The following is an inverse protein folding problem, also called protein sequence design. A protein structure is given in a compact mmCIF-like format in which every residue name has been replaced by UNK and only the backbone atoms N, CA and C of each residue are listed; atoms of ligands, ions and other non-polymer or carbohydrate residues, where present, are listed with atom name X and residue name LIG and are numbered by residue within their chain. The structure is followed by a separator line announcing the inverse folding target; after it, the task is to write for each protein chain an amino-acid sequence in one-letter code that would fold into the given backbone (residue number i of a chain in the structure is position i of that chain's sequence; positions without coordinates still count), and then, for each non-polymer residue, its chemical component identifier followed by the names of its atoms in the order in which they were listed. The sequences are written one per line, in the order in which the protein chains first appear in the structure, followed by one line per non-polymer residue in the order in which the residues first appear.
data_IF_124149705924
#
_entry.id   IF_124149705924
#
_cell.length_a   1.000
_cell.length_b   1.000
_cell.length_c   1.000
_cell.angle_alpha   90.00
_cell.angle_beta   90.00
_cell.angle_gamma   90.00
#
_symmetry.space_group_name_H-M   'P 1'
#
loop_
_entity.id
_entity.type
_entity.pdbx_description
1 polymer ?
#
# COMPACT_ATOMS: atom_id res chain seq x y z
N UNK A 1 -4.57 -0.82 -14.06
CA UNK A 1 -3.25 -1.41 -14.28
C UNK A 1 -2.13 -0.80 -13.79
N UNK A 2 -1.16 -1.23 -12.96
CA UNK A 2 0.31 -1.01 -12.67
C UNK A 2 1.29 -1.65 -13.45
N UNK A 3 2.20 -1.40 -13.77
CA UNK A 3 3.60 -2.00 -14.46
C UNK A 3 5.10 -1.20 -14.02
N UNK A 4 5.50 -2.52 -14.01
CA UNK A 4 7.41 -1.79 -14.02
C UNK A 4 7.80 -1.52 -15.22
N UNK A 5 8.61 -1.07 -15.46
CA UNK A 5 9.86 -0.58 -16.63
C UNK A 5 11.11 -0.54 -15.99
N UNK A 6 11.93 -1.50 -16.58
CA UNK A 6 13.86 -0.75 -16.44
C UNK A 6 14.33 -0.86 -17.51
N UNK A 7 15.21 0.31 -17.68
CA UNK A 7 16.13 0.70 -18.92
C UNK A 7 17.12 0.75 -17.77
N UNK A 8 17.90 1.97 -18.29
CA UNK A 8 19.22 2.88 -17.62
C UNK A 8 18.41 2.88 -15.89
N UNK A 9 17.47 3.28 -15.81
CA UNK A 9 16.78 3.50 -14.61
C UNK A 9 15.48 2.43 -14.42
N UNK A 10 14.74 2.51 -13.75
CA UNK A 10 13.61 2.18 -13.15
C UNK A 10 12.46 2.83 -12.91
N UNK A 11 11.38 2.52 -13.65
CA UNK A 11 10.19 3.46 -13.58
C UNK A 11 8.99 2.42 -12.79
N UNK A 12 8.02 2.74 -12.36
CA UNK A 12 6.69 2.21 -11.52
C UNK A 12 5.62 3.08 -12.51
N UNK A 13 4.23 2.66 -12.74
CA UNK A 13 3.46 3.43 -13.35
C UNK A 13 2.24 2.98 -12.96
N UNK A 14 0.87 3.44 -12.90
CA UNK A 14 -0.23 2.72 -12.85
C UNK A 14 -0.92 3.68 -13.66
N UNK A 15 -1.96 3.26 -13.93
CA UNK A 15 -3.37 4.12 -14.63
C UNK A 15 -4.73 3.67 -13.51
N UNK A 16 -4.78 5.24 -13.43
CA UNK A 16 -6.12 5.11 -12.36
C UNK A 16 -7.33 5.93 -12.82
N UNK A 17 -8.19 4.34 -13.42
CA UNK A 17 -9.34 4.53 -14.02
C UNK A 17 -10.56 4.33 -13.05
N UNK A 18 -11.68 5.99 -13.06
CA UNK A 18 -12.49 5.88 -12.93
C UNK A 18 -13.65 6.31 -13.16
N UNK A 19 -14.78 6.29 -12.97
CA UNK A 19 -16.04 6.99 -13.84
C UNK A 19 -16.12 8.82 -13.20
N UNK A 20 -15.59 8.58 -11.82
CA UNK A 20 -16.06 10.19 -11.63
C UNK A 20 -14.34 10.69 -10.37
N UNK A 21 -14.10 11.96 -10.23
CA UNK A 21 -13.15 12.17 -9.41
C UNK A 21 -13.51 11.85 -8.02
N UNK A 22 -12.88 11.09 -7.21
CA UNK A 22 -13.25 11.27 -5.52
C UNK A 22 -12.06 12.62 -5.28
N UNK A 23 -11.50 13.76 -6.15
CA UNK A 23 -10.64 15.31 -5.76
C UNK A 23 -9.44 14.27 -4.80
N UNK A 24 -9.03 13.38 -6.04
CA UNK A 24 -7.59 13.11 -5.76
C UNK A 24 -6.43 13.82 -6.18
N UNK A 25 -5.38 14.12 -5.38
CA UNK A 25 -4.59 14.65 -5.05
C UNK A 25 -3.04 14.23 -5.15
N UNK A 26 -1.90 15.00 -5.84
CA UNK A 26 -0.72 14.22 -5.11
C UNK A 26 -0.50 14.87 -3.87
N UNK A 27 -0.41 13.80 -2.86
CA UNK A 27 0.26 14.10 -1.10
C UNK A 27 1.62 13.93 -1.28
N UNK A 28 2.36 14.27 -0.42
CA UNK A 28 3.47 14.56 0.02
C UNK A 28 3.61 14.41 1.43
N UNK A 29 3.85 13.06 2.11
CA UNK A 29 4.02 12.92 3.20
C UNK A 29 5.50 13.22 3.89
N UNK A 30 6.04 13.97 4.82
CA UNK A 30 7.38 14.46 4.87
C UNK A 30 7.87 13.37 5.91
N UNK A 31 9.14 13.24 5.87
CA UNK A 31 9.93 12.34 7.16
C UNK A 31 9.06 13.12 8.68
N UNK A 32 8.95 13.65 8.67
CA UNK A 32 8.29 13.69 10.47
C UNK A 32 6.70 14.16 10.59
N UNK A 33 6.16 14.12 9.04
CA UNK A 33 4.60 13.73 9.30
C UNK A 33 4.17 12.24 10.25
N UNK A 34 3.32 12.86 11.84
CA UNK A 34 2.89 11.78 12.48
C UNK A 34 2.03 11.02 11.57
N UNK A 35 2.34 9.70 11.34
CA UNK A 35 1.48 9.11 11.01
C UNK A 35 0.54 7.77 12.26
N UNK A 36 -0.37 8.17 12.35
CA UNK A 36 -1.32 7.66 13.79
C UNK A 36 -1.78 6.27 12.75
N UNK A 37 -1.57 5.11 12.79
CA UNK A 37 -2.21 3.77 12.73
C UNK A 37 -3.43 3.44 13.42
N UNK A 38 -4.15 3.33 13.14
CA UNK A 38 -5.60 2.21 13.98
C UNK A 38 -5.11 1.60 15.00
N UNK A 39 -4.36 0.00 14.38
CA UNK A 39 -3.79 -0.39 15.13
C UNK A 39 -2.17 -0.70 16.16
N UNK A 40 -1.17 0.02 14.91
CA UNK A 40 0.12 -0.60 15.00
C UNK A 40 0.69 0.97 15.99
N UNK A 41 0.09 1.98 16.06
CA UNK A 41 0.39 2.98 17.33
C UNK A 41 1.16 4.47 16.56
N UNK A 42 1.56 5.04 16.66
CA UNK A 42 2.13 6.17 16.12
C UNK A 42 3.91 6.08 15.43
N UNK A 43 4.40 6.53 14.04
CA UNK A 43 5.11 6.69 13.93
C UNK A 43 5.82 8.06 13.30
N UNK A 44 6.67 8.86 14.51
CA UNK A 44 6.53 10.36 14.46
C UNK A 44 8.34 10.48 13.51
N UNK A 45 8.68 9.45 13.11
CA UNK A 45 10.17 9.36 11.69
C UNK A 45 9.65 8.39 10.92
N UNK A 46 10.02 8.66 9.79
CA UNK A 46 9.79 7.87 8.93
C UNK A 46 10.18 8.19 7.58
N UNK A 47 10.21 7.05 6.23
CA UNK A 47 10.71 7.72 5.27
C UNK A 47 10.02 8.91 4.15
N UNK A 48 9.82 9.63 3.76
CA UNK A 48 8.98 10.36 3.15
C UNK A 48 8.62 9.97 1.76
N UNK A 49 7.10 10.17 1.55
CA UNK A 49 6.24 9.78 0.53
C UNK A 49 5.16 10.13 0.18
N UNK A 50 5.65 10.38 -1.54
CA UNK A 50 4.96 11.15 -2.58
C UNK A 50 3.58 9.94 -3.21
N UNK A 51 2.84 10.33 -3.53
CA UNK A 51 1.43 9.63 -4.29
C UNK A 51 0.27 10.42 -4.61
N UNK A 52 -0.81 9.77 -5.44
CA UNK A 52 -1.58 9.87 -5.31
C UNK A 52 -2.92 9.51 -4.82
N UNK A 53 -3.45 10.54 -3.71
CA UNK A 53 -4.21 10.40 -2.74
C UNK A 53 -5.54 11.16 -2.69
N UNK A 54 -6.34 10.44 -1.85
CA UNK A 54 -7.92 11.47 -1.51
C UNK A 54 -6.91 11.58 0.11
N UNK A 55 -7.44 13.03 0.52
CA UNK A 55 -7.20 13.33 1.88
C UNK A 55 -8.18 13.76 2.70
N UNK A 56 -8.51 12.45 3.71
CA UNK A 56 -10.02 13.01 4.22
C UNK A 56 -9.14 13.26 5.69
N UNK A 57 -9.62 14.34 6.58
CA UNK A 57 -8.91 14.96 7.81
C UNK A 57 -7.51 14.77 7.78
N UNK A 58 -7.32 15.27 7.20
CA UNK A 58 -5.74 15.18 6.55
C UNK A 58 -4.65 14.11 7.02
N UNK A 59 -5.30 12.82 6.63
CA UNK A 59 -4.99 11.77 6.06
C UNK A 59 -4.94 11.55 5.06
N UNK A 60 -3.77 10.91 4.47
CA UNK A 60 -3.61 10.89 3.22
C UNK A 60 -3.90 9.34 2.90
N UNK A 61 -5.21 8.96 2.07
CA UNK A 61 -5.56 7.46 1.65
C UNK A 61 -4.82 7.48 0.41
N UNK A 62 -3.85 6.94 0.19
CA UNK A 62 -2.84 6.65 -0.89
C UNK A 62 -3.13 5.51 -1.87
N UNK A 63 -3.49 5.67 -3.07
CA UNK A 63 -4.10 4.99 -4.32
C UNK A 63 -2.50 4.04 -4.49
N UNK A 64 -1.84 4.57 -4.95
CA UNK A 64 -0.28 4.68 -5.17
C UNK A 64 0.77 5.69 -4.26
N UNK A 65 2.15 5.26 -4.60
CA UNK A 65 3.02 6.34 -4.01
C UNK A 65 4.35 5.30 -3.94
N UNK A 66 5.36 6.19 -3.87
CA UNK A 66 7.05 5.58 -3.52
C UNK A 66 7.37 6.73 -2.86
N UNK A 67 8.42 6.28 -2.04
CA UNK A 67 9.13 6.68 -0.90
C UNK A 67 10.60 7.22 -1.56
N UNK A 68 11.26 7.62 -0.69
CA UNK A 68 12.48 8.69 -0.95
C UNK A 68 13.46 7.48 -1.54
N UNK A 69 13.33 6.16 -0.90
CA UNK A 69 14.28 4.91 -1.11
C UNK A 69 13.94 4.40 -2.21
N UNK A 70 12.99 4.72 -3.33
CA UNK A 70 12.34 3.88 -4.24
C UNK A 70 11.97 2.39 -4.79
N UNK A 71 11.17 2.48 -2.76
CA UNK A 71 9.73 1.40 -3.22
C UNK A 71 8.74 2.50 -3.35
N UNK A 72 8.29 1.53 -4.30
CA UNK A 72 6.70 1.93 -4.94
C UNK A 72 5.85 0.82 -4.70
N UNK A 73 4.32 1.37 -4.73
CA UNK A 73 3.35 0.77 -3.87
C UNK A 73 2.10 1.01 -4.81
N UNK A 74 1.21 0.40 -5.29
CA UNK A 74 -0.07 0.72 -5.86
C UNK A 74 -1.04 -0.77 -5.75
N UNK A 75 -2.13 0.39 -5.10
CA UNK A 75 -3.57 -0.95 -5.08
C UNK A 75 -4.64 -0.57 -6.12
N UNK A 76 -4.71 -2.09 -6.60
CA UNK A 76 -5.75 -2.05 -7.57
C UNK A 76 -6.80 -2.70 -7.20
N UNK A 77 -8.20 -2.62 -8.03
CA UNK A 77 -9.41 -3.66 -7.42
C UNK A 77 -9.31 -4.96 -7.64
N UNK A 78 -9.96 -5.63 -6.75
CA UNK A 78 -9.75 -7.03 -6.23
C UNK A 78 -10.99 -7.28 -6.13
N UNK A 79 -11.91 -7.07 -6.71
CA UNK A 79 -13.63 -7.48 -6.16
C UNK A 79 -14.09 -8.53 -5.92
N UNK A 80 -14.82 -8.97 -5.59
CA UNK A 80 -14.99 -10.81 -5.04
C UNK A 80 -14.00 -11.77 -4.08
N UNK A 81 -12.59 -11.13 -4.17
CA UNK A 81 -11.75 -12.03 -3.96
C UNK A 81 -11.31 -11.61 -2.65
N UNK A 82 -10.53 -10.39 -2.50
CA UNK A 82 -10.51 -9.06 -0.81
C UNK A 82 -10.95 -10.01 -0.02
N UNK A 83 -10.40 -10.47 1.03
CA UNK A 83 -10.85 -10.48 2.15
C UNK A 83 -9.63 -10.42 3.17
N UNK A 84 -10.25 -9.52 4.17
CA UNK A 84 -9.27 -8.80 5.62
C UNK A 84 -9.86 -9.50 6.51
N UNK A 85 -8.51 -9.72 7.47
CA UNK A 85 -8.85 -10.55 8.71
C UNK A 85 -9.13 -9.60 9.94
N UNK A 86 -9.58 -10.33 11.02
CA UNK A 86 -10.01 -9.48 12.41
C UNK A 86 -8.51 -9.78 12.88
N UNK A 87 -8.65 -8.22 13.75
CA UNK A 87 -7.47 -8.37 14.66
C UNK A 87 -7.10 -9.47 15.49
N UNK A 88 -5.91 -10.09 15.77
CA UNK A 88 -4.97 -10.96 16.25
C UNK A 88 -3.84 -10.11 17.44
N UNK A 89 -4.08 -11.19 18.48
CA UNK A 89 -3.11 -11.20 19.39
C UNK A 89 -2.16 -11.24 18.84
N UNK A 90 -0.77 -10.51 19.60
CA UNK A 90 0.76 -10.63 19.50
C UNK A 90 1.25 -10.78 17.82
N UNK A 91 0.49 -10.31 16.84
CA UNK A 91 0.72 -9.52 15.54
C UNK A 91 0.96 -8.46 15.23
N UNK A 92 1.37 -8.11 14.66
CA UNK A 92 1.15 -6.24 14.01
C UNK A 92 0.06 -6.21 13.28
N UNK A 93 -1.05 -5.75 13.59
CA UNK A 93 -2.57 -5.50 12.68
C UNK A 93 -2.43 -4.11 12.02
N UNK A 94 -2.81 -3.74 10.85
CA UNK A 94 -2.88 -3.36 9.86
C UNK A 94 -3.74 -2.55 9.47
N UNK A 95 -4.58 -1.48 9.27
CA UNK A 95 -5.91 -1.54 8.47
C UNK A 95 -5.73 -1.29 7.08
N UNK A 96 -6.49 -1.80 6.55
CA UNK A 96 -6.28 -2.16 5.08
C UNK A 96 -5.87 -0.39 4.35
N UNK A 97 -6.88 0.66 4.85
CA UNK A 97 -6.57 1.82 3.91
C UNK A 97 -5.12 2.44 4.68
N UNK A 98 -4.59 1.73 5.75
CA UNK A 98 -3.11 1.80 5.93
C UNK A 98 -1.87 1.26 5.09
N UNK A 99 -2.22 0.10 4.37
CA UNK A 99 -1.69 -0.42 4.01
C UNK A 99 -0.07 -0.12 3.47
N UNK A 100 -0.79 0.41 2.57
CA UNK A 100 0.65 2.01 1.59
C UNK A 100 1.14 2.64 2.09
N UNK A 101 0.70 3.32 3.17
CA UNK A 101 1.61 4.35 4.43
C UNK A 101 2.46 3.23 5.31
N UNK A 102 2.14 2.51 6.08
CA UNK A 102 2.84 1.56 6.99
C UNK A 102 3.86 0.77 5.82
N UNK A 103 3.77 0.32 4.88
CA UNK A 103 5.21 -0.18 4.28
C UNK A 103 5.92 1.04 3.75
N UNK A 104 5.53 1.74 3.20
CA UNK A 104 6.50 2.98 2.40
C UNK A 104 7.12 3.69 3.46
N UNK A 105 6.61 3.63 5.00
CA UNK A 105 7.25 4.60 5.94
C UNK A 105 8.44 4.19 6.58
N UNK A 106 8.54 2.65 5.64
CA UNK A 106 9.73 2.09 6.89
C UNK A 106 10.59 0.88 5.94
N UNK A 107 10.14 0.98 4.40
CA UNK A 107 11.46 -0.41 4.08
C UNK A 107 11.60 0.43 3.36
N UNK A 108 12.73 0.10 2.85
CA UNK A 108 13.88 0.44 1.92
C UNK A 108 14.23 -0.13 0.57
N UNK A 109 13.57 -1.48 1.21
CA UNK A 109 13.48 -2.45 -0.44
C UNK A 109 11.93 -3.33 -0.30
N UNK A 110 12.03 -4.30 -1.50
CA UNK A 110 10.79 -5.07 -1.36
C UNK A 110 11.63 -6.50 -0.28
N UNK A 111 12.59 -6.63 -0.73
CA UNK A 111 13.20 -7.93 0.65
C UNK A 111 12.72 -7.29 1.78
N UNK A 112 12.78 -6.21 2.56
CA UNK A 112 12.40 -5.76 3.61
C UNK A 112 10.95 -5.60 3.86
N UNK A 113 9.88 -5.55 2.61
CA UNK A 113 8.88 -5.71 2.84
C UNK A 113 8.36 -6.69 3.17
N UNK A 114 9.57 -7.83 2.42
CA UNK A 114 8.69 -8.98 2.35
C UNK A 114 9.08 -9.94 3.69
N UNK A 115 9.89 -9.47 4.47
CA UNK A 115 10.41 -9.87 6.02
C UNK A 115 9.32 -8.82 7.13
N UNK A 116 8.53 -8.00 6.71
CA UNK A 116 7.67 -6.91 7.25
C UNK A 116 6.06 -7.58 7.15
N UNK A 117 5.76 -7.99 5.79
CA UNK A 117 4.52 -8.82 5.65
C UNK A 117 4.86 -10.35 6.18
N UNK A 118 5.83 -10.70 6.83
CA UNK A 118 5.53 -12.09 7.05
C UNK A 118 5.47 -12.14 9.44
N UNK A 119 5.12 -10.93 9.62
CA UNK A 119 4.70 -10.44 11.10
C UNK A 119 4.09 -9.90 11.43
N UNK A 120 3.04 -9.12 9.83
CA UNK A 120 1.75 -8.62 10.27
C UNK A 120 0.27 -9.21 9.98
N UNK A 121 -0.69 -8.66 10.16
CA UNK A 121 -1.83 -9.17 9.91
C UNK A 121 -2.66 -7.90 9.22
N UNK A 122 -3.35 -8.33 8.34
CA UNK A 122 -4.18 -6.95 7.44
C UNK A 122 -5.55 -6.92 8.00
N UNK A 123 -6.26 -6.20 8.07
CA UNK A 123 -7.45 -6.06 9.20
C UNK A 123 -8.18 -5.64 8.27
N UNK A 124 -9.83 -5.76 9.00
CA UNK A 124 -10.71 -5.37 8.26
C UNK A 124 -11.44 -3.63 8.59
N UNK A 125 -10.48 -3.17 9.54
CA UNK A 125 -11.09 -1.69 9.77
C UNK A 125 -11.05 -0.82 8.77
N UNK A 126 -12.60 -0.50 8.41
CA UNK A 126 -12.60 0.97 7.65
C UNK A 126 -12.20 1.94 8.14
N UNK A 127 -11.59 3.22 7.26
CA UNK A 127 -11.04 4.45 7.85
C UNK A 127 -12.29 5.26 8.75
N UNK A 128 -13.52 5.00 8.24
CA UNK A 128 -14.91 5.64 8.36
C UNK A 128 -15.99 4.66 8.07
N UNK A 129 -17.14 5.37 7.79
CA UNK A 129 -18.39 4.91 7.38
C UNK A 129 -18.96 5.31 5.66
N UNK A 130 -17.86 6.67 5.74
CA UNK A 130 -18.01 7.25 4.33
C UNK A 130 -17.67 6.70 3.36
N UNK A 131 -16.01 6.23 4.05
CA UNK A 131 -15.01 5.18 3.34
C UNK A 131 -15.16 3.62 4.01
N UNK A 132 -15.58 3.14 3.59
CA UNK A 132 -15.43 1.43 3.88
C UNK A 132 -14.03 1.32 3.28
N UNK A 133 -13.93 -0.54 3.79
CA UNK A 133 -12.58 -1.29 3.00
C UNK A 133 -13.14 -1.15 1.26
N UNK A 134 -11.56 -0.84 0.77
CA UNK A 134 -11.60 -1.20 -0.56
C UNK A 134 -11.10 -2.53 -0.98
N UNK A 135 -11.93 -3.71 -2.00
CA UNK A 135 -11.15 -4.21 -1.92
C UNK A 135 -10.42 -4.42 -3.05
N UNK A 136 -9.47 -4.56 -2.73
CA UNK A 136 -7.61 -4.83 -3.28
C UNK A 136 -6.78 -5.46 -3.18
N UNK A 137 -5.82 -5.48 -4.16
CA UNK A 137 -4.45 -6.19 -3.92
C UNK A 137 -3.49 -5.16 -4.89
N UNK A 138 -2.41 -5.53 -4.17
CA UNK A 138 -1.36 -4.61 -4.34
C UNK A 138 0.04 -5.19 -5.00
N UNK A 139 0.45 -4.35 -6.17
CA UNK A 139 2.26 -4.63 -6.63
C UNK A 139 2.70 -3.64 -5.75
N UNK A 140 4.25 -4.31 -5.54
CA UNK A 140 4.95 -3.46 -4.26
C UNK A 140 6.55 -3.83 -5.35
N UNK A 141 6.93 -2.52 -5.57
CA UNK A 141 8.17 -3.19 -6.91
C UNK A 141 9.75 -2.15 -5.97
N UNK A 142 10.68 -2.23 -6.50
CA UNK A 142 11.87 -1.30 -6.69
C UNK A 142 12.73 -1.74 -7.39
N UNK A 143 13.93 -1.46 -7.91
CA UNK A 143 14.72 -1.59 -8.58
C UNK A 143 14.97 -3.44 -9.20
N UNK A 144 15.12 -3.69 -8.05
CA UNK A 144 15.42 -5.25 -7.88
C UNK A 144 14.53 -6.57 -7.94
N UNK A 145 13.37 -5.96 -7.53
CA UNK A 145 12.20 -7.38 -7.47
C UNK A 145 10.68 -6.51 -7.28
N UNK A 146 9.88 -7.33 -8.01
CA UNK A 146 8.20 -6.87 -7.99
C UNK A 146 7.61 -8.00 -7.16
N UNK A 147 6.87 -7.83 -6.18
CA UNK A 147 5.43 -8.86 -6.00
C UNK A 147 4.42 -8.45 -6.05
N UNK A 148 3.36 -9.10 -5.97
CA UNK A 148 2.26 -8.87 -5.87
C UNK A 148 1.52 -9.34 -4.20
N UNK A 149 0.78 -8.68 -3.88
CA UNK A 149 0.47 -9.34 -2.30
C UNK A 149 -1.00 -9.21 -2.50
N UNK A 150 -1.98 -10.13 -2.27
CA UNK A 150 -3.42 -10.38 -1.94
C UNK A 150 -3.89 -11.27 -1.00
N UNK A 151 -4.62 -9.97 -0.06
CA UNK A 151 -5.22 -10.54 0.95
C UNK A 151 -6.76 -11.47 0.45
N UNK A 152 -6.90 -12.68 0.91
CA UNK A 152 -7.83 -13.24 0.45
C UNK A 152 -8.36 -14.60 1.64
N UNK A 153 -9.54 -14.93 1.58
CA UNK A 153 -10.19 -15.92 2.52
C UNK A 153 -8.96 -16.75 3.73
N UNK A 154 -8.33 -17.04 3.07
CA UNK A 154 -7.53 -18.35 3.52
C UNK A 154 -5.84 -17.04 4.22
N UNK A 155 -5.63 -15.95 3.77
CA UNK A 155 -4.61 -15.27 4.47
C UNK A 155 -4.31 -14.03 3.66
N UNK A 156 -2.78 -13.88 3.87
CA UNK A 156 -2.31 -12.56 3.18
C UNK A 156 -1.32 -13.72 1.88
N UNK A 157 -1.08 -13.55 1.04
CA UNK A 157 -0.18 -13.96 0.20
C UNK A 157 0.81 -12.89 -0.62
N UNK A 158 1.45 -13.32 -0.44
CA UNK A 158 2.73 -12.85 -1.47
C UNK A 158 3.46 -13.64 -2.65
N UNK A 159 3.12 -13.29 -4.03
CA UNK A 159 3.63 -13.88 -5.14
C UNK A 159 4.93 -13.04 -5.76
N UNK A 160 5.99 -13.82 -5.82
CA UNK A 160 6.98 -12.93 -7.25
C UNK A 160 6.59 -12.80 -8.21
N UNK A 161 6.50 -11.48 -8.70
CA UNK A 161 6.03 -10.91 -9.91
C UNK A 161 7.07 -10.40 -11.16
N UNK A 162 7.90 -11.45 -11.87
CA UNK A 162 9.09 -11.45 -12.84
C UNK A 162 8.56 -10.27 -13.43
N UNK A 163 7.09 -10.54 -13.84
CA UNK A 163 6.37 -9.77 -14.96
C UNK A 163 6.57 -8.02 -14.90
N UNK A 164 6.41 -7.92 -13.56
CA UNK A 164 6.57 -6.50 -13.33
C UNK A 164 5.26 -5.94 -13.65
N UNK A 165 3.65 -6.53 -13.65
CA UNK A 165 2.81 -6.24 -13.89
C UNK A 165 1.34 -6.70 -12.99
N UNK A 166 0.44 -5.73 -12.74
CA UNK A 166 -0.89 -6.24 -12.64
C UNK A 166 -2.32 -5.37 -12.59
N UNK A 167 -3.17 -6.36 -13.06
CA UNK A 167 -3.98 -5.57 -13.76
C UNK A 167 -5.25 -5.74 -12.63
N UNK A 168 -6.49 -5.31 -12.87
CA UNK A 168 -7.85 -5.32 -11.81
C UNK A 168 -8.26 -6.85 -12.39
#
# INVERSE_FOLDING_TARGET
TAATYKTKDFYMGRTLDYEFSYGDQIAITPRNYPFSFRHAGTKQTHYAIIGMAHVAGGYPLYYDAINEKGVGMAGLNFVGNAAYANVKPDVTNVAQFEFIPWILSQCASVAEVRTLLSHMNLVNTPFSEQFPLAQLHWIISDETASITVESIADGLHIYDNPVGVLTN
#
